data_IF_478418161600
#
_entry.id   IF_478418161600
#
_cell.length_a   1.000
_cell.length_b   1.000
_cell.length_c   1.000
_cell.angle_alpha   90.00
_cell.angle_beta   90.00
_cell.angle_gamma   90.00
#
_symmetry.space_group_name_H-M   'P 1'
#
loop_
_entity.id
_entity.type
_entity.pdbx_description
1 polymer ?
#
# COMPACT_ATOMS: atom_id res chain seq x y z
N UNK A 1 33.92 27.07 5.44
CA UNK A 1 33.59 27.60 7.19
C UNK A 1 34.10 25.94 8.07
N UNK A 2 34.21 26.23 8.96
CA UNK A 2 34.79 25.27 9.88
C UNK A 2 33.50 24.36 10.39
N UNK A 3 33.53 22.49 10.35
CA UNK A 3 33.37 21.76 10.96
C UNK A 3 32.58 22.34 12.13
N UNK A 4 30.97 22.80 12.67
CA UNK A 4 30.89 22.72 13.96
C UNK A 4 30.36 21.62 14.80
N UNK A 5 31.25 20.84 15.16
CA UNK A 5 30.73 20.07 16.22
C UNK A 5 30.12 19.78 17.73
N UNK A 6 28.62 19.64 18.01
CA UNK A 6 27.77 19.83 18.76
C UNK A 6 28.07 18.79 19.19
N UNK A 7 28.35 19.13 20.79
CA UNK A 7 28.60 18.45 21.97
C UNK A 7 27.47 18.48 22.58
N UNK A 8 26.35 17.38 23.10
CA UNK A 8 25.26 17.15 23.53
C UNK A 8 25.55 16.60 25.14
N UNK A 9 25.33 17.37 25.99
CA UNK A 9 25.28 17.18 27.55
C UNK A 9 25.24 15.93 27.86
N UNK A 10 25.87 15.01 28.87
CA UNK A 10 26.23 13.81 29.03
C UNK A 10 25.09 13.21 29.70
N UNK A 11 24.33 13.97 29.92
CA UNK A 11 22.59 13.73 30.65
C UNK A 11 21.83 13.14 29.71
N UNK A 12 21.85 13.86 28.11
CA UNK A 12 20.98 13.61 27.48
C UNK A 12 21.01 12.31 26.51
N UNK A 13 22.48 11.81 26.14
CA UNK A 13 23.03 10.52 26.00
C UNK A 13 22.41 9.07 26.73
N UNK A 14 22.66 10.00 28.36
CA UNK A 14 22.06 8.64 29.31
C UNK A 14 20.52 8.85 29.15
N UNK A 15 19.80 9.41 28.79
CA UNK A 15 18.63 9.70 28.54
C UNK A 15 17.71 8.83 27.48
N UNK A 16 19.11 8.58 26.40
CA UNK A 16 18.76 8.18 25.44
C UNK A 16 18.83 6.39 25.31
N UNK A 17 20.39 6.18 26.22
CA UNK A 17 20.41 5.07 26.50
C UNK A 17 19.26 4.90 27.55
N UNK A 18 18.62 4.89 28.38
CA UNK A 18 17.78 4.53 29.15
C UNK A 18 16.44 4.45 28.35
N UNK A 19 15.78 5.10 27.39
CA UNK A 19 14.49 4.80 26.50
C UNK A 19 15.13 4.00 25.55
N UNK A 20 16.40 3.69 25.04
CA UNK A 20 16.64 2.44 23.93
C UNK A 20 16.28 1.16 24.96
N UNK A 21 17.11 1.12 26.11
CA UNK A 21 16.67 0.01 26.78
C UNK A 21 15.46 -0.39 27.64
N UNK A 22 14.53 0.30 27.47
CA UNK A 22 13.44 -0.15 27.81
C UNK A 22 12.95 -0.91 26.97
N UNK A 23 12.67 -2.65 27.16
CA UNK A 23 12.59 -3.62 26.53
C UNK A 23 10.69 -3.12 26.56
N UNK A 24 10.53 -3.19 24.89
CA UNK A 24 9.34 -3.44 24.03
C UNK A 24 8.38 -4.85 24.64
N UNK A 25 7.32 -5.28 25.18
CA UNK A 25 7.22 -6.57 25.55
C UNK A 25 7.29 -7.48 25.15
N UNK A 26 7.87 -8.55 25.79
CA UNK A 26 8.61 -9.74 25.01
C UNK A 26 7.77 -10.48 23.89
N UNK A 27 6.65 -10.35 23.43
CA UNK A 27 5.67 -11.16 22.37
C UNK A 27 6.27 -10.60 21.01
N UNK A 28 5.88 -9.15 21.07
CA UNK A 28 6.77 -8.20 19.55
C UNK A 28 8.03 -9.28 19.06
N UNK A 29 9.38 -9.11 20.03
CA UNK A 29 10.29 -8.98 19.51
C UNK A 29 10.40 -10.81 19.57
N UNK A 30 9.67 -11.82 20.20
CA UNK A 30 9.43 -13.30 19.65
C UNK A 30 8.92 -13.61 18.49
N UNK A 31 7.73 -12.66 18.19
CA UNK A 31 7.57 -12.72 16.32
C UNK A 31 8.66 -12.26 15.79
N UNK A 32 8.98 -11.48 15.87
CA UNK A 32 9.77 -10.41 14.94
C UNK A 32 11.19 -11.42 14.49
N UNK A 33 11.84 -11.70 15.95
CA UNK A 33 12.79 -12.48 15.44
C UNK A 33 12.49 -14.25 14.98
N UNK A 34 11.50 -14.80 14.57
CA UNK A 34 11.31 -15.97 14.33
C UNK A 34 11.02 -15.79 12.43
N UNK A 35 10.42 -14.69 12.01
CA UNK A 35 10.06 -13.94 11.16
C UNK A 35 11.64 -13.89 10.43
N UNK A 36 12.33 -13.16 10.96
CA UNK A 36 14.11 -12.93 10.52
C UNK A 36 14.82 -14.15 10.35
N UNK A 37 14.57 -15.11 11.19
CA UNK A 37 15.44 -16.58 10.61
C UNK A 37 15.10 -16.98 9.65
N UNK A 38 13.88 -16.52 9.20
CA UNK A 38 13.26 -17.84 7.76
C UNK A 38 13.23 -17.28 6.51
N UNK A 39 13.57 -15.76 6.56
CA UNK A 39 13.84 -15.50 4.59
C UNK A 39 15.53 -15.24 4.29
N UNK A 40 16.43 -15.77 5.36
CA UNK A 40 17.96 -15.58 4.58
C UNK A 40 18.16 -16.37 3.58
N UNK A 41 17.71 -16.05 2.14
CA UNK A 41 17.96 -17.08 0.92
C UNK A 41 18.16 -16.55 -0.16
N UNK A 42 18.72 -15.40 -0.45
CA UNK A 42 19.20 -14.68 -1.08
C UNK A 42 20.13 -14.25 -0.72
N UNK A 43 21.01 -14.32 -1.71
CA UNK A 43 22.77 -13.56 -1.49
C UNK A 43 22.57 -11.99 -1.45
N UNK A 44 23.88 -11.04 0.07
CA UNK A 44 23.04 -9.99 0.42
C UNK A 44 23.47 -9.12 -0.60
N UNK A 45 24.63 -9.50 -1.20
CA UNK A 45 25.12 -8.22 -2.65
C UNK A 45 24.36 -8.16 -4.10
N UNK A 46 23.67 -9.39 -4.12
CA UNK A 46 22.70 -9.35 -4.90
C UNK A 46 21.08 -8.94 -4.67
N UNK A 47 20.96 -8.75 -3.60
CA UNK A 47 19.63 -7.79 -2.81
C UNK A 47 19.82 -6.68 -3.02
N UNK A 48 21.29 -6.24 -2.65
CA UNK A 48 21.74 -5.00 -2.61
C UNK A 48 21.88 -4.18 -3.79
N UNK A 49 22.55 -5.03 -4.66
CA UNK A 49 22.69 -4.16 -6.24
C UNK A 49 21.22 -4.23 -7.21
N UNK A 50 19.93 -5.51 -6.80
CA UNK A 50 18.72 -4.57 -6.99
C UNK A 50 17.95 -4.08 -6.02
N UNK A 51 18.31 -3.64 -5.17
CA UNK A 51 17.35 -1.86 -4.38
C UNK A 51 18.79 -1.09 -5.42
N UNK A 52 19.46 -0.44 -5.90
CA UNK A 52 20.21 0.28 -6.03
C UNK A 52 19.76 0.30 -7.90
N UNK A 53 19.14 -0.59 -8.30
CA UNK A 53 18.80 -0.34 -9.59
C UNK A 53 16.99 0.02 -9.38
N UNK A 54 16.35 -0.67 -8.46
CA UNK A 54 15.11 -0.44 -8.15
C UNK A 54 14.80 1.83 -8.04
N UNK A 55 16.11 1.92 -6.99
CA UNK A 55 16.02 3.45 -6.42
C UNK A 55 16.51 3.81 -7.84
N UNK A 56 16.60 3.72 -8.55
CA UNK A 56 17.34 4.75 -9.67
C UNK A 56 16.30 5.06 -10.57
N UNK A 57 15.81 3.45 -10.81
CA UNK A 57 14.48 3.45 -11.41
C UNK A 57 13.14 4.13 -11.15
N UNK A 58 13.21 4.47 -9.93
CA UNK A 58 12.07 5.50 -9.44
C UNK A 58 12.28 7.26 -9.76
N UNK A 59 13.18 7.33 -10.59
CA UNK A 59 13.31 8.64 -10.97
C UNK A 59 14.32 9.35 -9.78
N UNK A 60 14.69 8.57 -8.72
CA UNK A 60 15.26 9.59 -7.61
C UNK A 60 16.86 9.18 -7.76
N UNK A 61 17.69 10.06 -8.26
CA UNK A 61 19.08 10.11 -8.16
C UNK A 61 19.97 9.10 -6.88
N UNK A 62 20.51 8.17 -7.41
CA UNK A 62 21.33 7.58 -5.95
C UNK A 62 22.29 8.21 -5.25
N UNK A 63 21.54 8.60 -4.01
CA UNK A 63 22.80 9.19 -3.14
C UNK A 63 22.99 8.68 -2.03
N UNK A 64 24.19 9.73 -1.11
CA UNK A 64 24.93 8.68 -0.41
C UNK A 64 23.80 8.06 0.80
N UNK A 65 22.84 8.92 1.20
CA UNK A 65 22.20 8.42 2.33
C UNK A 65 21.07 7.63 1.78
N UNK A 66 20.87 7.73 0.41
CA UNK A 66 19.81 5.91 -0.19
C UNK A 66 20.84 5.04 0.35
N UNK A 67 21.61 5.08 -0.37
CA UNK A 67 23.14 4.01 0.14
C UNK A 67 23.06 3.22 2.02
N UNK A 68 23.26 4.58 2.68
CA UNK A 68 23.02 4.35 4.19
C UNK A 68 21.77 3.55 4.70
N UNK A 69 20.63 4.26 4.01
CA UNK A 69 19.39 3.82 4.75
C UNK A 69 18.94 2.40 4.21
N UNK A 70 19.49 1.77 2.65
CA UNK A 70 19.39 0.53 1.99
C UNK A 70 20.45 -0.41 3.51
N UNK A 71 21.29 -0.11 4.10
CA UNK A 71 22.19 -0.28 5.20
C UNK A 71 21.32 -0.54 6.24
N UNK A 72 20.57 0.04 6.80
CA UNK A 72 19.64 0.13 8.20
C UNK A 72 20.13 0.71 9.07
N UNK A 73 20.68 2.05 8.57
CA UNK A 73 21.80 2.57 9.71
C UNK A 73 21.13 4.13 9.61
N UNK A 74 19.96 4.79 9.90
CA UNK A 74 19.23 5.91 9.51
C UNK A 74 17.71 6.17 8.84
N UNK A 75 16.84 6.94 9.83
CA UNK A 75 15.39 6.95 9.75
C UNK A 75 15.60 8.57 9.22
N UNK A 76 16.65 9.04 8.92
CA UNK A 76 16.78 10.71 8.69
C UNK A 76 16.23 10.64 6.51
N UNK A 77 14.75 11.50 6.79
CA UNK A 77 14.50 11.32 5.05
C UNK A 77 14.52 12.70 4.70
N UNK A 78 15.13 13.22 3.72
CA UNK A 78 15.68 14.55 3.15
C UNK A 78 13.97 15.51 2.91
N UNK A 79 13.87 16.50 3.18
CA UNK A 79 12.92 17.47 3.34
C UNK A 79 11.83 17.43 2.32
N UNK A 80 12.22 16.85 0.48
CA UNK A 80 11.68 16.85 -0.03
C UNK A 80 11.28 15.42 -0.24
N UNK A 81 11.21 14.67 0.51
CA UNK A 81 10.18 13.18 0.98
C UNK A 81 8.59 13.63 0.77
N UNK A 82 8.58 14.46 1.72
CA UNK A 82 6.93 15.36 1.65
C UNK A 82 7.19 15.67 0.81
N UNK A 83 7.24 16.79 -0.39
CA UNK A 83 6.41 17.13 -1.32
C UNK A 83 6.69 15.92 -2.09
N UNK A 84 7.27 15.04 -2.39
CA UNK A 84 7.22 13.93 -3.17
C UNK A 84 5.92 12.69 -2.51
N UNK A 85 5.65 12.99 -1.59
CA UNK A 85 4.41 12.02 -0.98
C UNK A 85 3.16 12.76 -1.45
N UNK A 86 3.29 14.60 -1.40
CA UNK A 86 2.09 15.59 -1.73
C UNK A 86 2.12 15.00 -3.26
N UNK A 87 2.99 14.31 -4.51
CA UNK A 87 2.87 13.94 -5.64
C UNK A 87 2.06 12.69 -5.36
N UNK A 88 2.71 12.05 -5.09
CA UNK A 88 2.32 10.55 -5.09
C UNK A 88 0.75 10.82 -4.40
N UNK A 89 0.37 11.00 -3.74
CA UNK A 89 -1.15 11.34 -2.64
C UNK A 89 -2.29 11.56 -3.93
N UNK A 90 -1.65 12.47 -4.79
CA UNK A 90 -2.73 12.93 -5.82
C UNK A 90 -3.62 11.92 -6.64
N UNK A 91 -2.34 10.80 -6.89
CA UNK A 91 -3.24 9.60 -7.46
C UNK A 91 -3.87 8.89 -6.77
N UNK A 92 -4.24 9.07 -5.26
CA UNK A 92 -4.79 8.43 -4.44
C UNK A 92 -6.58 8.90 -4.36
N UNK A 93 -7.59 8.30 -4.54
CA UNK A 93 -8.86 8.59 -4.32
C UNK A 93 -9.57 7.47 -3.50
N UNK A 94 -10.85 8.31 -2.96
CA UNK A 94 -11.35 7.84 -2.10
C UNK A 94 -12.81 7.05 -3.19
N UNK A 95 -12.90 5.69 -3.39
CA UNK A 95 -14.10 4.79 -3.94
C UNK A 95 -15.08 4.63 -3.16
N UNK A 96 -15.98 5.62 -3.54
CA UNK A 96 -17.62 5.35 -3.11
C UNK A 96 -18.16 4.31 -3.74
N UNK A 97 -19.12 3.38 -3.32
CA UNK A 97 -19.96 2.63 -4.34
C UNK A 97 -21.30 2.88 -3.79
N UNK A 98 -22.37 2.87 -4.61
CA UNK A 98 -23.74 2.71 -4.34
C UNK A 98 -24.53 1.76 -3.89
N UNK A 99 -24.99 1.59 -3.20
CA UNK A 99 -26.41 0.23 -3.06
C UNK A 99 -26.97 0.22 -3.98
N UNK A 100 -27.41 -0.77 -4.16
CA UNK A 100 -28.84 -1.29 -5.56
C UNK A 100 -30.09 -0.42 -4.60
N UNK A 101 -29.95 -0.56 -3.23
CA UNK A 101 -31.63 -0.17 -2.51
C UNK A 101 -30.98 0.56 -1.36
N UNK A 102 -31.24 2.12 -1.10
CA UNK A 102 -30.71 2.60 -0.02
C UNK A 102 -30.17 3.89 -0.17
N UNK A 103 -29.26 4.41 0.78
CA UNK A 103 -28.23 4.87 1.16
C UNK A 103 -27.30 4.92 1.82
N UNK A 104 -26.97 3.84 2.00
CA UNK A 104 -26.11 3.00 2.90
C UNK A 104 -25.29 2.49 1.97
N UNK A 105 -24.15 3.70 1.15
CA UNK A 105 -22.89 2.70 0.26
C UNK A 105 -21.80 2.54 1.15
N UNK A 106 -21.29 1.69 0.08
CA UNK A 106 -19.76 1.67 0.90
C UNK A 106 -18.63 2.40 0.68
N UNK A 107 -17.31 2.35 1.39
CA UNK A 107 -16.04 3.30 0.78
C UNK A 107 -14.92 1.79 0.52
N UNK A 108 -14.08 2.66 0.05
CA UNK A 108 -12.92 1.96 -0.12
C UNK A 108 -11.65 2.75 -0.76
N UNK A 109 -10.38 2.67 -0.59
CA UNK A 109 -9.57 3.79 -0.98
C UNK A 109 -9.09 3.24 -2.66
N UNK A 110 -8.23 3.68 -4.00
CA UNK A 110 -7.71 3.12 -4.87
C UNK A 110 -7.03 4.53 -5.53
N UNK A 111 -6.69 4.07 -6.27
CA UNK A 111 -5.56 4.80 -7.34
C UNK A 111 -5.16 4.74 -8.23
N UNK A 112 -4.39 5.51 -9.17
CA UNK A 112 -3.91 5.21 -10.54
C UNK A 112 -3.03 4.72 -10.78
N UNK A 113 -3.00 3.65 -11.51
CA UNK A 113 -1.26 3.04 -12.12
C UNK A 113 -1.24 3.13 -13.34
N UNK A 114 -1.95 4.48 -13.96
CA UNK A 114 -1.65 4.90 -15.21
C UNK A 114 -2.74 5.76 -15.86
N UNK A 115 -2.58 6.56 -16.89
CA UNK A 115 -3.42 8.26 -17.27
C UNK A 115 -4.88 7.54 -17.08
N UNK A 116 -5.41 6.51 -17.39
CA UNK A 116 -6.62 5.61 -17.05
C UNK A 116 -6.90 4.57 -16.64
N UNK A 117 -6.26 3.87 -16.17
CA UNK A 117 -6.68 2.60 -15.20
C UNK A 117 -6.43 3.00 -13.56
N UNK A 118 -7.40 2.52 -12.89
CA UNK A 118 -7.26 2.57 -11.22
C UNK A 118 -7.42 1.30 -10.99
N UNK A 119 -6.54 1.15 -9.56
CA UNK A 119 -6.72 -0.10 -8.96
C UNK A 119 -7.27 -0.28 -7.66
N UNK A 120 -7.91 -1.35 -7.14
CA UNK A 120 -8.49 -1.16 -5.51
C UNK A 120 -8.66 -2.99 -5.34
N UNK A 121 -9.18 -3.04 -4.21
CA UNK A 121 -9.70 -4.13 -4.50
C UNK A 121 -10.97 -5.37 -4.95
N UNK A 122 -10.45 -6.24 -5.58
CA UNK A 122 -11.24 -7.06 -5.81
C UNK A 122 -13.19 -6.82 -4.62
N UNK A 123 -12.98 -6.99 -3.12
CA UNK A 123 -13.69 -7.00 -2.62
C UNK A 123 -14.42 -5.11 -2.27
N UNK A 124 -13.92 -4.22 -3.45
CA UNK A 124 -13.79 -3.02 -3.16
C UNK A 124 -15.16 -2.66 -4.49
N UNK A 125 -14.56 -3.14 -5.67
CA UNK A 125 -15.18 -3.21 -6.87
C UNK A 125 -15.23 -4.83 -7.28
N UNK A 126 -16.38 -5.25 -7.03
CA UNK A 126 -16.30 -6.87 -7.32
C UNK A 126 -16.72 -7.22 -8.96
N UNK A 127 -17.67 -6.57 -9.27
CA UNK A 127 -17.99 -6.31 -11.07
C UNK A 127 -18.40 -5.56 -11.42
N UNK A 128 -18.51 -5.67 -12.76
CA UNK A 128 -18.59 -4.33 -14.10
C UNK A 128 -20.35 -3.84 -13.14
N UNK A 129 -21.03 -4.15 -12.99
CA UNK A 129 -22.48 -3.89 -11.90
C UNK A 129 -22.19 -3.05 -10.69
N UNK A 130 -21.02 -3.08 -10.17
CA UNK A 130 -20.51 -2.32 -8.80
C UNK A 130 -19.72 -1.54 -9.41
N UNK A 131 -18.66 -1.52 -10.10
CA UNK A 131 -17.93 -0.22 -10.86
C UNK A 131 -18.99 0.86 -12.07
N UNK A 132 -19.98 0.26 -12.54
CA UNK A 132 -21.19 1.25 -12.80
C UNK A 132 -21.76 2.19 -12.17
N UNK A 133 -21.86 1.28 -10.75
CA UNK A 133 -22.08 2.65 -9.56
C UNK A 133 -21.76 3.20 -8.75
N UNK A 134 -19.82 2.88 -9.02
CA UNK A 134 -18.84 3.44 -8.13
C UNK A 134 -18.47 4.84 -9.29
N UNK A 135 -17.84 5.66 -7.98
CA UNK A 135 -16.62 6.72 -8.30
C UNK A 135 -16.15 7.36 -7.13
N UNK A 136 -14.93 7.39 -7.83
CA UNK A 136 -13.72 7.65 -7.75
C UNK A 136 -13.62 9.33 -7.52
N UNK A 137 -13.08 9.50 -6.10
CA UNK A 137 -13.21 10.99 -6.08
C UNK A 137 -11.66 11.18 -5.35
N UNK A 138 -11.30 12.23 -6.06
CA UNK A 138 -9.90 12.42 -6.23
C UNK A 138 -9.75 13.70 -5.39
N UNK A 139 -8.31 14.11 -4.71
CA UNK A 139 -8.27 15.25 -3.88
C UNK A 139 -9.51 15.65 -2.71
N UNK A 140 -10.16 14.66 -2.22
CA UNK A 140 -11.09 14.87 -1.08
C UNK A 140 -9.98 14.67 0.21
N UNK A 141 -9.56 15.83 0.86
CA UNK A 141 -8.47 15.99 1.94
C UNK A 141 -8.95 17.16 2.24
N UNK A 142 -7.88 17.29 3.55
CA UNK A 142 -8.01 18.49 4.53
C UNK A 142 -6.55 19.45 3.57
N UNK A 143 -7.25 20.78 3.55
CA UNK A 143 -5.87 21.44 2.56
C UNK A 143 -5.37 22.07 4.42
N UNK A 144 -4.28 23.06 3.98
CA UNK A 144 -3.63 23.77 5.04
C UNK A 144 -4.39 24.26 6.04
N UNK A 145 -5.47 25.12 5.59
CA UNK A 145 -6.18 25.63 7.42
C UNK A 145 -7.14 24.49 7.92
N UNK A 146 -6.82 23.29 7.51
CA UNK A 146 -8.04 22.12 8.22
C UNK A 146 -9.08 22.21 7.90
N UNK A 147 -9.21 22.45 6.43
CA UNK A 147 -10.52 22.73 6.00
C UNK A 147 -10.82 20.93 5.18
N UNK A 148 -12.41 20.83 5.07
CA UNK A 148 -12.32 19.40 4.19
C UNK A 148 -12.17 20.23 2.52
N UNK A 149 -11.42 19.90 1.92
CA UNK A 149 -11.45 19.81 0.73
C UNK A 149 -12.42 18.81 -0.20
N UNK A 150 -13.45 18.99 -0.85
CA UNK A 150 -14.64 18.09 -1.34
C UNK A 150 -14.01 17.42 -2.46
N UNK A 151 -12.83 17.71 -3.32
CA UNK A 151 -12.35 17.25 -4.28
C UNK A 151 -13.19 16.47 -5.66
N UNK A 152 -12.66 16.08 -6.82
CA UNK A 152 -13.44 15.59 -7.75
C UNK A 152 -13.92 14.41 -8.05
N UNK A 153 -15.09 13.99 -8.53
CA UNK A 153 -15.86 12.64 -8.60
C UNK A 153 -15.51 12.24 -10.25
N UNK A 154 -15.15 11.36 -10.64
CA UNK A 154 -14.88 10.60 -11.72
C UNK A 154 -15.88 9.38 -11.83
N UNK A 155 -16.13 9.07 -12.86
CA UNK A 155 -17.06 7.65 -13.26
C UNK A 155 -16.00 6.77 -13.91
N UNK A 156 -16.54 5.62 -13.11
CA UNK A 156 -15.86 4.41 -14.22
C UNK A 156 -16.26 3.89 -14.96
N UNK A 157 -15.72 3.47 -15.88
CA UNK A 157 -15.87 2.94 -17.26
C UNK A 157 -15.18 1.58 -17.49
N UNK A 158 -15.91 0.73 -16.63
CA UNK A 158 -15.29 -0.94 -16.89
C UNK A 158 -15.45 -1.23 -18.45
N UNK A 159 -16.32 -0.31 -19.29
CA UNK A 159 -16.45 -1.08 -20.59
C UNK A 159 -15.24 -1.04 -21.53
N UNK A 160 -14.49 0.42 -21.18
CA UNK A 160 -12.89 0.30 -22.04
C UNK A 160 -11.75 -0.89 -21.06
N UNK A 161 -12.00 -0.97 -20.10
CA UNK A 161 -10.93 -1.83 -18.87
C UNK A 161 -11.52 -2.36 -18.03
N UNK A 162 -11.64 -3.68 -17.92
CA UNK A 162 -12.27 -4.19 -16.12
C UNK A 162 -11.98 -5.53 -16.31
N UNK A 163 -10.69 -5.92 -15.21
CA UNK A 163 -9.72 -6.60 -14.79
C UNK A 163 -9.83 -7.11 -13.22
N UNK A 164 -10.47 -8.33 -12.69
CA UNK A 164 -10.66 -8.47 -11.46
C UNK A 164 -10.67 -9.82 -11.16
N UNK A 165 -10.07 -9.94 -9.78
CA UNK A 165 -9.46 -11.19 -9.12
C UNK A 165 -9.35 -11.30 -7.75
N UNK A 166 -10.53 -12.36 -7.36
CA UNK A 166 -10.50 -12.29 -6.28
C UNK A 166 -9.95 -13.30 -5.01
N UNK A 167 -8.83 -13.75 -5.87
CA UNK A 167 -7.90 -14.51 -4.86
C UNK A 167 -6.71 -13.69 -4.77
N UNK A 168 -6.16 -12.92 -5.22
CA UNK A 168 -5.52 -11.79 -4.89
C UNK A 168 -6.18 -10.31 -4.32
N UNK A 169 -7.00 -10.70 -4.67
CA UNK A 169 -8.25 -9.49 -4.17
C UNK A 169 -7.85 -7.84 -4.60
N UNK A 170 -7.70 -7.76 -6.56
CA UNK A 170 -7.85 -6.79 -7.04
C UNK A 170 -8.35 -6.43 -7.88
N UNK A 171 -9.43 -5.40 -8.35
CA UNK A 171 -9.52 -5.04 -9.31
C UNK A 171 -9.07 -3.69 -10.36
N UNK A 172 -8.46 -3.99 -11.27
CA UNK A 172 -8.45 -2.79 -12.18
C UNK A 172 -9.50 -2.08 -12.97
N UNK A 173 -9.42 -0.81 -12.97
CA UNK A 173 -10.90 -0.47 -13.65
C UNK A 173 -10.39 0.80 -14.55
N UNK A 174 -11.06 1.39 -15.78
CA UNK A 174 -10.90 2.39 -16.58
C UNK A 174 -11.16 3.54 -16.02
N UNK A 175 -11.30 5.13 -15.98
CA UNK A 175 -11.84 5.99 -15.09
C UNK A 175 -11.80 7.12 -15.86
N UNK A 176 -13.04 7.54 -16.03
CA UNK A 176 -13.29 8.84 -17.25
C UNK A 176 -12.20 9.83 -17.14
N UNK A 177 -11.75 10.52 -18.24
CA UNK A 177 -10.92 11.80 -18.45
C UNK A 177 -11.33 13.01 -17.67
N UNK A 178 -12.49 13.23 -17.51
CA UNK A 178 -12.83 14.51 -17.22
C UNK A 178 -13.75 13.88 -15.80
N UNK A 179 -13.67 15.00 -15.13
CA UNK A 179 -14.78 14.87 -13.94
C UNK A 179 -16.25 14.61 -14.50
N UNK A 180 -16.87 14.34 -13.38
CA UNK A 180 -18.70 14.40 -13.74
C UNK A 180 -19.10 15.75 -13.69
N UNK A 181 -18.72 17.23 -13.23
CA UNK A 181 -18.77 18.26 -13.15
C UNK A 181 -18.12 18.62 -14.24
N UNK A 182 -17.35 18.59 -14.99
CA UNK A 182 -16.69 18.72 -16.51
C UNK A 182 -15.59 19.87 -15.64
N UNK A 183 -15.22 19.82 -14.70
CA UNK A 183 -14.17 20.97 -14.19
C UNK A 183 -12.68 20.59 -13.38
N UNK A 184 -12.03 19.10 -14.02
CA UNK A 184 -11.09 18.82 -13.49
C UNK A 184 -10.88 17.39 -14.65
N UNK A 185 -9.75 17.16 -14.87
CA UNK A 185 -8.82 16.24 -15.87
C UNK A 185 -8.82 15.02 -15.12
N UNK A 186 -8.24 14.21 -15.05
CA UNK A 186 -7.83 12.94 -14.80
C UNK A 186 -6.48 13.07 -14.92
N UNK A 187 -5.63 13.21 -15.81
CA UNK A 187 -4.58 13.72 -15.71
C UNK A 187 -3.84 14.70 -15.22
N UNK A 188 -4.23 15.70 -14.30
CA UNK A 188 -3.72 16.24 -13.13
C UNK A 188 -3.81 15.51 -11.94
N UNK A 189 -4.40 14.64 -11.73
CA UNK A 189 -3.72 13.41 -10.43
C UNK A 189 -2.65 12.66 -10.75
N UNK A 190 -2.12 12.81 -11.96
CA UNK A 190 -0.52 11.64 -12.09
C UNK A 190 -1.18 9.98 -11.75
N UNK A 191 -0.12 9.30 -11.85
CA UNK A 191 -0.42 7.85 -11.44
C UNK A 191 1.28 7.03 -10.66
N UNK A 192 0.85 6.09 -10.11
CA UNK A 192 2.05 5.62 -9.35
C UNK A 192 2.11 4.28 -10.10
N UNK A 193 3.37 4.20 -10.60
CA UNK A 193 3.63 2.99 -11.11
C UNK A 193 3.87 2.05 -10.35
N UNK A 194 3.08 0.86 -11.17
CA UNK A 194 3.38 -0.44 -10.93
C UNK A 194 4.81 -0.90 -11.06
N UNK A 195 5.54 -1.74 -10.74
CA UNK A 195 6.82 -2.33 -10.80
C UNK A 195 6.89 -3.76 -10.68
N UNK A 196 6.91 -4.62 -11.33
CA UNK A 196 7.17 -5.98 -11.22
C UNK A 196 8.68 -6.70 -10.84
N UNK A 197 9.44 -5.56 -10.32
CA UNK A 197 10.61 -5.90 -9.43
C UNK A 197 10.96 -6.41 -8.23
N UNK A 198 11.71 -7.65 -8.40
CA UNK A 198 11.91 -8.09 -6.54
C UNK A 198 12.96 -7.15 -5.55
N UNK A 199 12.66 -7.21 -4.28
CA UNK A 199 13.11 -6.37 -3.31
C UNK A 199 13.24 -4.73 -3.42
N UNK A 200 11.68 -4.53 -3.24
CA UNK A 200 11.70 -2.80 -3.41
C UNK A 200 11.19 -2.55 -1.81
N UNK A 201 11.26 -3.31 -1.18
CA UNK A 201 11.35 -3.22 0.19
C UNK A 201 12.02 -4.62 0.84
N UNK A 202 12.57 -4.41 2.05
CA UNK A 202 12.71 -5.79 2.62
C UNK A 202 11.95 -5.66 4.39
N UNK A 203 12.46 -6.85 4.95
CA UNK A 203 11.65 -6.79 6.59
C UNK A 203 12.76 -5.65 7.41
N UNK A 204 11.82 -5.50 8.60
CA UNK A 204 12.27 -4.04 9.27
C UNK A 204 12.47 -2.82 8.65
N UNK A 205 12.48 -2.34 7.16
CA UNK A 205 12.03 -1.28 6.36
C UNK A 205 10.59 -0.87 6.72
N UNK A 206 10.12 0.57 6.26
CA UNK A 206 9.38 1.24 6.43
C UNK A 206 8.21 1.25 5.51
N UNK A 207 7.09 1.32 5.41
CA UNK A 207 5.85 1.47 4.59
C UNK A 207 5.28 2.37 4.67
N UNK A 208 5.26 3.95 4.15
CA UNK A 208 3.94 4.84 3.92
C UNK A 208 2.67 4.26 3.13
N UNK A 209 1.24 4.56 3.77
CA UNK A 209 0.23 4.14 3.39
C UNK A 209 -0.70 5.55 3.16
N UNK A 210 -0.65 5.91 1.94
CA UNK A 210 -1.57 6.65 1.70
C UNK A 210 -3.54 6.32 1.30
N UNK A 211 -4.41 7.07 2.39
CA UNK A 211 -5.65 6.27 2.81
C UNK A 211 -6.83 7.11 2.88
N UNK A 212 -8.15 6.35 3.15
CA UNK A 212 -9.38 7.00 3.38
C UNK A 212 -10.02 5.98 4.57
N UNK A 213 -9.38 6.18 5.43
CA UNK A 213 -10.08 5.26 6.42
C UNK A 213 -11.25 5.80 6.65
N UNK A 214 -12.45 4.42 7.25
CA UNK A 214 -13.46 5.43 7.63
C UNK A 214 -14.81 5.99 6.30
N UNK A 215 -13.77 5.63 5.25
CA UNK A 215 -14.44 6.98 4.31
C UNK A 215 -13.80 8.36 4.14
N UNK A 216 -12.97 8.86 5.46
CA UNK A 216 -12.65 10.39 5.63
C UNK A 216 -11.87 11.28 4.56
N UNK A 217 -11.70 11.97 5.15
CA UNK A 217 -10.59 12.96 4.21
C UNK A 217 -9.16 12.59 4.01
N UNK A 218 -8.38 12.34 2.52
CA UNK A 218 -7.43 11.38 3.07
C UNK A 218 -6.49 11.86 4.02
N UNK A 219 -5.70 10.35 4.68
CA UNK A 219 -5.21 10.60 5.61
C UNK A 219 -3.51 9.92 5.10
N UNK A 220 -2.42 9.92 5.80
CA UNK A 220 -0.88 8.60 5.73
C UNK A 220 -0.58 8.93 6.77
N UNK A 221 -0.14 7.43 6.86
CA UNK A 221 0.22 6.83 7.93
C UNK A 221 1.97 6.27 7.52
N UNK A 222 2.22 7.10 7.99
CA UNK A 222 4.16 6.98 7.91
C UNK A 222 5.49 6.85 9.75
N UNK A 223 4.62 6.72 10.50
CA UNK A 223 5.16 5.70 11.49
C UNK A 223 4.41 4.34 12.13
N UNK A 224 5.30 4.19 12.65
CA UNK A 224 5.09 2.31 13.31
C UNK A 224 4.49 1.76 11.98
N UNK A 225 5.08 2.00 11.10
CA UNK A 225 4.89 0.80 9.84
C UNK A 225 5.51 0.07 9.38
N UNK A 226 6.14 -0.46 9.82
CA UNK A 226 7.58 -1.53 9.89
C UNK A 226 7.10 -2.58 8.61
N UNK A 227 7.71 -3.16 7.98
CA UNK A 227 7.69 -4.32 7.29
C UNK A 227 7.84 -5.80 7.78
N UNK A 228 7.28 -6.92 8.19
CA UNK A 228 7.36 -7.60 9.37
C UNK A 228 7.86 -9.18 8.75
N UNK A 229 6.94 -9.36 7.42
CA UNK A 229 7.35 -10.16 6.38
C UNK A 229 6.79 -10.15 5.02
N UNK A 230 8.14 -11.05 4.54
CA UNK A 230 7.50 -10.92 2.52
C UNK A 230 7.63 -12.20 2.38
N UNK A 231 6.28 -12.31 1.54
CA UNK A 231 6.26 -14.02 0.88
C UNK A 231 6.08 -15.09 2.28
N UNK A 232 5.51 -16.06 1.75
CA UNK A 232 6.51 -17.41 2.41
C UNK A 232 6.85 -18.49 1.39
N UNK A 233 7.96 -18.90 1.95
CA UNK A 233 8.75 -19.95 0.96
C UNK A 233 7.92 -21.27 0.83
N UNK A 234 7.14 -21.71 1.47
CA UNK A 234 6.90 -22.88 2.09
C UNK A 234 5.23 -22.86 2.16
N UNK A 235 4.22 -21.90 1.86
CA UNK A 235 3.17 -21.63 1.69
C UNK A 235 2.66 -20.51 0.40
N UNK A 236 2.76 -21.37 -1.13
CA UNK A 236 2.56 -20.28 -2.38
C UNK A 236 1.79 -19.32 -2.37
N UNK A 237 0.62 -20.06 -1.65
CA UNK A 237 -0.95 -18.79 -1.57
C UNK A 237 0.11 -17.29 -0.62
N UNK A 238 0.33 -17.83 0.40
CA UNK A 238 1.38 -16.76 1.51
C UNK A 238 2.85 -16.54 0.92
N UNK A 239 2.79 -16.82 -0.44
CA UNK A 239 4.22 -15.56 -0.87
C UNK A 239 3.31 -14.47 -1.92
N UNK A 240 2.31 -14.43 -1.72
CA UNK A 240 1.74 -13.43 -2.62
C UNK A 240 1.80 -12.40 -1.71
N UNK A 241 2.00 -12.08 -0.46
CA UNK A 241 1.60 -11.11 0.39
C UNK A 241 2.74 -10.62 0.84
N UNK A 242 2.74 -9.05 1.35
CA UNK A 242 3.60 -8.35 1.95
C UNK A 242 3.06 -8.14 3.35
N UNK A 243 3.46 -8.49 4.61
CA UNK A 243 2.75 -7.89 6.42
C UNK A 243 3.74 -7.29 6.57
N UNK A 244 3.15 -5.53 7.04
CA UNK A 244 3.33 -4.75 7.60
C UNK A 244 2.54 -4.13 8.74
N UNK A 245 3.13 -3.60 9.97
CA UNK A 245 2.14 -2.50 10.95
C UNK A 245 1.87 -1.59 10.17
N UNK A 246 0.95 -1.00 10.82
CA UNK A 246 0.24 0.28 10.32
C UNK A 246 -0.87 0.37 10.99
N UNK A 247 -1.49 1.79 11.01
CA UNK A 247 -2.81 2.10 11.30
C UNK A 247 -3.64 2.25 10.37
N UNK A 248 -4.47 1.02 10.29
CA UNK A 248 -5.37 1.22 9.41
C UNK A 248 -7.16 1.11 9.82
N UNK A 249 -7.99 1.49 9.15
CA UNK A 249 -9.45 1.64 9.63
C UNK A 249 -10.16 0.80 8.23
N UNK A 250 -11.89 0.51 8.23
CA UNK A 250 -12.62 -0.03 7.62
C UNK A 250 -12.38 1.12 6.53
N UNK A 251 -12.32 1.14 5.36
CA UNK A 251 -12.22 1.73 4.04
C UNK A 251 -10.50 1.71 3.27
N UNK A 252 -9.63 1.90 4.24
CA UNK A 252 -8.06 1.65 4.14
C UNK A 252 -7.70 0.54 2.93
N UNK A 253 -8.94 -0.24 2.51
CA UNK A 253 -8.86 -1.33 1.41
C UNK A 253 -8.54 -1.25 -0.07
N UNK A 254 -7.36 -1.13 -0.81
CA UNK A 254 -7.67 -0.85 -1.90
C UNK A 254 -6.00 0.42 -1.80
N UNK A 255 -5.40 1.05 -0.86
CA UNK A 255 -4.72 2.07 -0.44
C UNK A 255 -2.99 1.28 -1.07
N UNK A 256 -2.59 1.99 -1.26
CA UNK A 256 -0.94 1.89 -1.54
C UNK A 256 -0.20 1.91 -0.72
N UNK A 257 0.39 0.53 -0.65
CA UNK A 257 1.90 0.55 0.45
C UNK A 257 3.52 1.20 -0.30
N UNK A 258 3.92 2.22 0.11
CA UNK A 258 4.79 3.30 -0.87
C UNK A 258 6.20 2.73 0.35
N UNK A 259 7.22 2.21 -0.21
CA UNK A 259 8.46 2.22 0.10
C UNK A 259 9.14 4.04 0.46
N UNK A 260 10.01 4.28 0.85
CA UNK A 260 10.47 5.84 1.02
C UNK A 260 11.32 6.50 -0.21
N UNK A 261 11.19 5.76 -1.12
CA UNK A 261 10.95 5.93 -2.49
C UNK A 261 9.88 6.37 -3.27
N UNK A 262 9.04 6.31 -2.93
CA UNK A 262 7.15 6.38 -3.21
C UNK A 262 6.89 5.51 -4.36
N UNK A 263 7.36 4.15 -4.25
CA UNK A 263 7.20 3.02 -5.06
C UNK A 263 6.36 2.34 -4.69
N UNK A 264 5.02 1.92 -5.24
CA UNK A 264 4.48 1.03 -4.86
C UNK A 264 4.81 -0.90 -4.59
N UNK A 265 4.85 -0.73 -3.40
CA UNK A 265 5.29 -2.82 -2.67
C UNK A 265 4.35 -3.45 -2.51
N UNK A 266 3.04 -2.74 -2.45
CA UNK A 266 1.85 -3.76 -2.39
C UNK A 266 0.75 -2.46 -2.13
N UNK A 267 -0.48 -3.73 -2.37
CA UNK A 267 -1.93 -2.94 -2.30
C UNK A 267 -2.54 -3.59 -0.93
N UNK A 268 -2.99 -2.62 0.11
CA UNK A 268 -3.20 -3.17 1.50
C UNK A 268 -4.66 -3.61 1.17
N UNK A 269 -4.47 -4.60 2.01
CA UNK A 269 -5.87 -5.54 1.52
C UNK A 269 -6.98 -5.94 2.45
N UNK A 270 -6.15 -6.12 3.79
CA UNK A 270 -6.90 -6.62 4.87
C UNK A 270 -5.73 -6.37 6.19
N UNK A 271 -6.45 -6.17 6.80
CA UNK A 271 -5.56 -6.47 8.80
C UNK A 271 -5.77 -7.96 9.21
N UNK A 272 -4.44 -8.38 9.85
CA UNK A 272 -4.41 -9.83 10.07
C UNK A 272 -4.53 -9.44 12.17
N UNK A 273 -5.02 -10.53 12.44
CA UNK A 273 -5.53 -10.84 13.90
C UNK A 273 -4.79 -11.89 14.58
N UNK A 274 -4.34 -12.33 15.55
CA UNK A 274 -3.90 -13.22 15.85
C UNK A 274 -4.92 -14.25 16.55
N UNK A 275 -4.78 -15.58 15.61
CA UNK A 275 -5.58 -16.43 15.53
C UNK A 275 -4.89 -18.02 15.69
N UNK A 276 -5.92 -18.71 16.28
CA UNK A 276 -5.24 -20.17 16.34
C UNK A 276 -6.54 -21.15 16.26
N UNK A 277 -5.83 -22.08 15.79
CA UNK A 277 -6.79 -23.79 15.80
C UNK A 277 -7.36 -24.18 16.61
N UNK A 278 -8.40 -24.45 17.82
CA UNK A 278 -8.29 -25.18 18.55
C UNK A 278 -9.40 -26.21 18.77
N UNK A 279 -9.05 -27.59 18.65
CA UNK A 279 -10.48 -28.32 18.15
C UNK A 279 -11.35 -28.06 17.03
N UNK A 280 -10.62 -27.99 15.80
CA UNK A 280 -11.15 -27.41 14.61
C UNK A 280 -12.21 -26.15 14.44
N UNK A 281 -12.09 -25.40 15.67
CA UNK A 281 -12.36 -24.24 15.70
C UNK A 281 -11.23 -22.90 15.04
N UNK A 282 -11.71 -21.81 14.51
CA UNK A 282 -10.93 -20.79 14.73
C UNK A 282 -11.27 -20.09 16.18
N UNK A 283 -10.27 -19.48 16.44
CA UNK A 283 -10.30 -18.32 17.84
C UNK A 283 -9.61 -17.67 17.57
N UNK A 284 -9.95 -16.24 18.02
CA UNK A 284 -9.08 -14.91 17.38
C UNK A 284 -8.73 -14.34 19.05
N UNK A 285 -7.98 -14.26 19.32
CA UNK A 285 -7.30 -13.49 20.25
C UNK A 285 -7.76 -11.90 20.78
N UNK A 286 -8.16 -11.58 21.61
CA UNK A 286 -9.22 -9.86 22.29
C UNK A 286 -7.64 -9.32 23.04
N UNK A 287 -7.91 -8.21 22.72
CA UNK A 287 -6.42 -7.17 23.46
C UNK A 287 -6.44 -7.66 24.84
N UNK A 288 -7.25 -8.24 25.62
CA UNK A 288 -7.49 -8.61 27.19
C UNK A 288 -6.63 -9.97 27.36
N UNK A 289 -5.97 -10.92 25.85
CA UNK A 289 -5.47 -11.60 26.29
C UNK A 289 -6.52 -13.02 26.10
N UNK A 290 -8.13 -13.11 26.23
CA UNK A 290 -9.16 -13.72 25.82
C UNK A 290 -8.76 -14.29 24.23
N UNK A 291 -9.54 -15.63 24.25
CA UNK A 291 -9.58 -16.34 23.07
C UNK A 291 -11.16 -16.42 22.80
N UNK A 292 -11.84 -15.83 21.93
CA UNK A 292 -13.40 -16.16 21.62
C UNK A 292 -13.41 -16.95 20.17
N UNK A 293 -14.14 -17.61 19.79
CA UNK A 293 -14.67 -18.00 18.48
C UNK A 293 -14.42 -16.68 17.06
N UNK A 294 -14.34 -17.02 16.35
CA UNK A 294 -14.02 -15.93 15.14
C UNK A 294 -15.45 -15.68 14.76
N UNK A 295 -16.48 -16.35 14.89
CA UNK A 295 -18.10 -15.52 14.89
C UNK A 295 -18.44 -14.70 16.00
N UNK A 296 -17.95 -14.95 16.94
CA UNK A 296 -17.94 -14.05 18.06
C UNK A 296 -16.99 -13.06 17.81
N UNK A 297 -15.87 -13.13 17.50
CA UNK A 297 -14.83 -11.74 17.42
C UNK A 297 -15.32 -11.15 15.99
N UNK A 298 -16.31 -11.56 15.42
CA UNK A 298 -16.80 -10.73 13.96
C UNK A 298 -17.71 -9.79 14.62
N UNK A 299 -18.32 -9.58 15.95
CA UNK A 299 -19.72 -8.81 16.52
C UNK A 299 -19.17 -7.99 17.81
N UNK A 300 -17.73 -8.21 17.66
CA UNK A 300 -17.26 -7.35 18.81
C UNK A 300 -16.70 -5.81 17.77
N UNK A 301 -16.44 -5.04 18.77
CA UNK A 301 -15.45 -3.72 18.23
C UNK A 301 -14.10 -3.95 18.06
N UNK A 302 -13.57 -3.40 16.94
CA UNK A 302 -12.36 -3.52 16.65
C UNK A 302 -11.44 -3.46 17.27
N UNK A 303 -11.65 -2.23 18.36
CA UNK A 303 -10.42 -2.02 19.73
C UNK A 303 -10.46 -2.81 20.41
N UNK A 304 -11.18 -3.85 20.64
CA UNK A 304 -10.96 -5.16 21.73
C UNK A 304 -10.17 -6.42 20.42
N UNK A 305 -10.53 -6.55 19.39
CA UNK A 305 -9.82 -7.49 18.93
C UNK A 305 -7.71 -7.09 18.71
N UNK A 306 -6.96 -8.31 18.79
CA UNK A 306 -5.64 -8.44 18.88
C UNK A 306 -5.01 -7.87 17.46
N UNK A 307 -5.01 -7.29 16.73
CA UNK A 307 -4.27 -6.91 15.39
C UNK A 307 -2.76 -6.87 15.59
N UNK A 308 -2.53 -8.02 14.56
CA UNK A 308 -1.20 -8.22 14.42
C UNK A 308 0.18 -7.65 13.42
N UNK A 309 -0.68 -7.50 12.09
CA UNK A 309 -0.14 -6.69 11.36
C UNK A 309 -0.91 -6.66 10.33
N UNK A 310 -0.84 -6.12 9.09
CA UNK A 310 -1.52 -6.30 7.90
C UNK A 310 -1.04 -6.38 6.96
N UNK A 311 -1.55 -6.69 6.31
CA UNK A 311 -1.60 -7.85 4.80
C UNK A 311 -1.80 -6.59 3.52
N UNK A 312 -0.56 -6.84 2.28
CA UNK A 312 -1.00 -6.25 1.37
C UNK A 312 -0.29 -6.83 0.04
N UNK A 313 -1.08 -7.17 -0.66
CA UNK A 313 -0.61 -8.01 -2.26
C UNK A 313 0.29 -7.45 -2.68
N UNK A 314 1.19 -8.43 -3.02
CA UNK A 314 2.81 -7.62 -3.90
C UNK A 314 2.16 -7.25 -5.64
N UNK A 315 3.21 -6.05 -5.48
CA UNK A 315 3.00 -5.69 -7.02
C UNK A 315 3.52 -6.20 -8.29
N UNK A 316 4.64 -7.48 -7.68
CA UNK A 316 4.68 -8.52 -8.70
C UNK A 316 3.97 -9.13 -8.42
N UNK A 317 2.67 -9.60 -8.34
CA UNK A 317 1.96 -11.05 -8.17
C UNK A 317 0.73 -10.49 -9.11
N UNK A 318 0.44 -8.74 -8.64
CA UNK A 318 -0.65 -8.63 -9.61
C UNK A 318 -0.48 -8.12 -11.47
N UNK A 319 0.78 -8.13 -11.37
CA UNK A 319 1.62 -7.53 -12.72
C UNK A 319 1.50 -9.13 -13.24
N UNK A 320 1.95 -10.39 -12.92
CA UNK A 320 2.06 -11.31 -13.22
C UNK A 320 0.56 -11.82 -13.48
N UNK A 321 -0.19 -11.81 -12.71
CA UNK A 321 -1.66 -12.49 -12.95
C UNK A 321 -2.82 -11.77 -13.83
N UNK A 322 -2.59 -10.31 -13.57
CA UNK A 322 -3.09 -9.32 -14.96
C UNK A 322 -2.48 -9.67 -16.45
N UNK A 323 -1.43 -9.72 -16.37
CA UNK A 323 -0.66 -10.55 -18.08
C UNK A 323 -1.31 -11.78 -18.22
N UNK A 324 -1.25 -12.62 -17.40
CA UNK A 324 -1.72 -14.23 -17.56
C UNK A 324 -3.35 -13.64 -18.26
N UNK A 325 -4.23 -12.76 -17.45
CA UNK A 325 -5.96 -13.07 -17.88
C UNK A 325 -5.15 -12.17 -18.86
N UNK A 326 -4.91 -11.04 -19.40
CA UNK A 326 -5.06 -10.52 -20.67
C UNK A 326 -4.40 -11.08 -22.01
N UNK A 327 -3.37 -12.38 -21.32
CA UNK A 327 -2.85 -12.91 -22.57
C UNK A 327 -3.90 -14.40 -23.07
N UNK A 328 -5.15 -14.41 -22.15
CA UNK A 328 -6.03 -15.15 -22.20
C UNK A 328 -7.45 -14.99 -22.73
N UNK A 329 -7.76 -13.38 -23.17
CA UNK A 329 -8.40 -12.28 -23.92
C UNK A 329 -8.58 -12.46 -25.04
N UNK A 330 -8.40 -13.87 -26.16
CA UNK A 330 -7.97 -14.38 -27.73
C UNK A 330 -8.91 -13.03 -28.70
N UNK A 331 -8.37 -12.02 -28.65
CA UNK A 331 -8.67 -10.60 -29.14
C UNK A 331 -9.90 -9.32 -28.51
N UNK A 332 -10.16 -9.94 -27.66
CA UNK A 332 -10.55 -8.42 -26.80
C UNK A 332 -9.55 -8.02 -25.68
N UNK A 333 -8.36 -8.46 -25.28
CA UNK A 333 -7.63 -7.57 -24.83
C UNK A 333 -7.56 -6.37 -24.83
N UNK A 334 -7.76 -5.25 -23.45
CA UNK A 334 -7.82 -3.88 -23.49
C UNK A 334 -6.53 -3.43 -24.06
N UNK A 335 -6.32 -2.77 -25.28
CA UNK A 335 -5.33 -1.08 -25.30
C UNK A 335 -4.35 -1.08 -23.88
N UNK A 336 -5.87 -0.18 -22.85
CA UNK A 336 -4.97 0.15 -21.57
C UNK A 336 -4.26 -0.52 -20.67
N UNK A 337 -4.95 -2.10 -20.53
CA UNK A 337 -4.49 -2.89 -19.71
C UNK A 337 -2.67 -3.31 -20.61
N UNK A 338 -3.11 -3.64 -21.75
CA UNK A 338 -1.81 -3.48 -22.49
C UNK A 338 -0.90 -2.65 -22.55
N UNK A 339 -1.29 -1.03 -22.51
CA UNK A 339 -0.07 -0.37 -22.29
C UNK A 339 0.56 -0.22 -20.97
N UNK A 340 0.07 -0.54 -19.66
CA UNK A 340 -0.26 -0.65 -18.24
C UNK A 340 0.80 -2.02 -18.02
N UNK A 341 1.22 -2.93 -18.97
CA UNK A 341 1.83 -4.03 -18.60
C UNK A 341 3.26 -3.49 -19.56
N UNK A 342 3.56 -2.96 -20.46
CA UNK A 342 4.36 -2.25 -21.12
C UNK A 342 5.48 -1.28 -20.60
N UNK A 343 4.47 -0.25 -19.72
CA UNK A 343 5.31 0.34 -18.90
C UNK A 343 5.65 -0.24 -17.53
N UNK A 344 5.20 -1.29 -16.89
CA UNK A 344 5.87 -1.86 -15.77
C UNK A 344 6.88 -2.17 -16.32
N UNK A 345 7.16 -2.99 -17.47
CA UNK A 345 8.56 -3.29 -18.22
C UNK A 345 9.32 -2.63 -18.56
N UNK A 346 9.18 -1.05 -17.95
CA UNK A 346 10.05 -0.17 -18.78
C UNK A 346 10.21 -0.13 -20.15
N UNK A 347 9.47 -0.48 -20.90
CA UNK A 347 9.57 -0.36 -22.69
C UNK A 347 9.00 0.81 -23.39
N UNK A 348 7.60 1.55 -22.37
CA UNK A 348 7.28 3.07 -22.81
C UNK A 348 6.82 3.36 -21.64
N UNK A 349 7.54 4.82 -21.84
CA UNK A 349 6.99 5.89 -20.95
C UNK A 349 5.78 6.38 -21.35
N UNK A 350 4.66 6.34 -20.57
CA UNK A 350 3.04 7.31 -21.09
C UNK A 350 3.91 8.64 -21.88
N UNK A 351 3.78 9.10 -23.15
CA UNK A 351 4.65 10.03 -23.47
C UNK A 351 3.58 11.32 -23.24
N UNK A 352 4.23 12.78 -22.74
CA UNK A 352 4.04 13.43 -22.20
C UNK A 352 3.48 13.75 -20.72
N UNK A 353 3.52 12.03 -20.15
CA UNK A 353 3.58 12.09 -18.81
C UNK A 353 4.22 12.08 -17.66
N UNK A 354 4.02 13.04 -16.79
CA UNK A 354 5.06 12.61 -14.97
C UNK A 354 4.62 11.75 -14.37
N UNK A 355 5.46 10.59 -14.22
CA UNK A 355 4.78 9.72 -13.55
C UNK A 355 4.96 10.41 -11.75
#
# INVERSE_FOLDING_TARGET
MPLKTVTYALDFLDKLKYLRNQEVSTNQETFLSNIEQRDRRADPITVLARRIENIAASGSGVSSFDLERVLGRNDLLPVNFLQKGTLAARAVCRIWVGDLFGSNGSWGTGFLVSPRLLITNHHVIESVDTAMRASAQFGYEMDISGKIHQGKAFELNPGEAFITDPELDFTLVAVAETSDDGNARLADYGFLRLDPTLHKVEPLEFVTIIQHPDGQPKQIAIRENKVLKIGDNQDVLKNNFLWYASDTAPGSSGSPALNDNWQVVAIHHKSVVESRIREGVEEIQLTNGEWVAKEEAENLSENKIKWIANQGVRTSKILEQVNKIQTQQDGSASQLVQAFLEDAKGIRIFPGTTP
#
